data_IF_996039909382
#
_entry.id   IF_996039909382
#
_cell.length_a   1.000
_cell.length_b   1.000
_cell.length_c   1.000
_cell.angle_alpha   90.00
_cell.angle_beta   90.00
_cell.angle_gamma   90.00
#
_symmetry.space_group_name_H-M   'P 1'
#
loop_
_entity.id
_entity.type
_entity.pdbx_description
1 polymer ?
#
# COMPACT_ATOMS: atom_id res chain seq x y z
N UNK A 1 -6.99 0.94 13.59
CA UNK A 1 -7.56 2.52 13.16
C UNK A 1 -7.81 2.82 11.65
N UNK A 2 -6.82 2.59 10.94
CA UNK A 2 -6.21 2.51 9.33
C UNK A 2 -7.21 2.46 8.42
N UNK A 3 -7.35 0.73 8.78
CA UNK A 3 -8.30 0.00 7.82
C UNK A 3 -9.68 0.77 7.83
N UNK A 4 -10.29 1.61 8.56
CA UNK A 4 -11.60 1.99 8.37
C UNK A 4 -11.16 3.11 7.47
N UNK A 5 -9.92 4.01 7.96
CA UNK A 5 -9.92 5.38 6.17
C UNK A 5 -9.53 4.54 4.65
N UNK A 6 -8.75 3.72 5.25
CA UNK A 6 -8.28 2.71 3.90
C UNK A 6 -9.81 2.19 2.89
N UNK A 7 -10.64 1.90 4.06
CA UNK A 7 -11.99 1.64 3.65
C UNK A 7 -13.06 2.48 3.05
N UNK A 8 -12.84 3.99 3.88
CA UNK A 8 -13.18 4.87 3.18
C UNK A 8 -12.76 5.19 2.06
N UNK A 9 -11.28 5.64 1.74
CA UNK A 9 -11.25 6.23 0.93
C UNK A 9 -11.48 5.32 -0.84
N UNK A 10 -11.47 4.14 -0.46
CA UNK A 10 -11.64 3.10 -1.52
C UNK A 10 -12.99 3.22 -1.88
N UNK A 11 -14.04 3.67 -1.36
CA UNK A 11 -15.23 3.55 -1.23
C UNK A 11 -15.27 5.17 -2.01
N UNK A 12 -14.53 5.87 -1.91
CA UNK A 12 -14.66 7.33 -2.70
C UNK A 12 -14.49 7.24 -4.25
N UNK A 13 -13.38 6.32 -4.49
CA UNK A 13 -12.94 5.97 -5.84
C UNK A 13 -13.90 5.27 -6.26
N UNK A 14 -14.06 4.10 -5.91
CA UNK A 14 -15.61 3.13 -6.50
C UNK A 14 -16.61 4.07 -6.56
N UNK A 15 -17.19 5.49 -6.17
CA UNK A 15 -18.09 6.18 -6.74
C UNK A 15 -17.97 6.77 -7.54
N UNK A 16 -16.58 7.48 -8.10
CA UNK A 16 -16.27 7.39 -9.31
C UNK A 16 -15.81 7.47 -10.34
N UNK A 17 -15.92 5.85 -9.90
CA UNK A 17 -15.86 4.89 -11.08
C UNK A 17 -17.10 4.29 -11.54
N UNK A 18 -18.06 4.08 -10.23
CA UNK A 18 -19.25 3.62 -10.66
C UNK A 18 -18.97 1.77 -10.65
N UNK A 19 -17.91 0.91 -10.83
CA UNK A 19 -17.94 -0.55 -10.75
C UNK A 19 -16.47 -0.54 -9.31
N UNK A 20 -16.57 -1.83 -8.90
CA UNK A 20 -15.99 -2.65 -8.54
C UNK A 20 -14.75 -3.37 -8.76
N UNK A 21 -14.62 -3.43 -10.00
CA UNK A 21 -13.50 -4.34 -11.39
C UNK A 21 -12.71 -2.92 -10.93
N UNK A 22 -11.69 -3.65 -10.38
CA UNK A 22 -9.98 -2.97 -11.01
C UNK A 22 -9.74 -2.61 -12.11
N UNK A 23 -9.94 -3.37 -12.95
CA UNK A 23 -9.52 -3.02 -14.48
C UNK A 23 -10.27 -2.03 -14.97
N UNK A 24 -11.02 -1.69 -14.08
CA UNK A 24 -11.75 -0.35 -14.69
C UNK A 24 -11.14 0.96 -14.32
N UNK A 25 -10.49 0.88 -13.21
CA UNK A 25 -9.28 1.95 -12.93
C UNK A 25 -8.07 2.58 -13.98
N UNK A 26 -7.63 1.52 -14.63
CA UNK A 26 -6.93 1.60 -15.83
C UNK A 26 -7.50 2.33 -16.95
N UNK A 27 -9.06 2.45 -17.38
CA UNK A 27 -9.43 3.11 -18.69
C UNK A 27 -9.87 4.54 -18.01
N UNK A 28 -10.34 4.66 -16.85
CA UNK A 28 -10.38 6.30 -16.18
C UNK A 28 -9.26 6.78 -16.16
N UNK A 29 -8.26 5.97 -15.87
CA UNK A 29 -6.92 6.81 -15.42
C UNK A 29 -6.07 6.90 -16.96
N UNK A 30 -6.92 6.55 -17.97
CA UNK A 30 -5.98 6.87 -19.16
C UNK A 30 -5.25 8.18 -19.61
N UNK A 31 -5.97 9.53 -19.80
CA UNK A 31 -5.73 10.34 -19.92
C UNK A 31 -4.86 11.52 -19.04
N UNK A 32 -5.42 11.11 -17.18
CA UNK A 32 -5.06 11.81 -16.21
C UNK A 32 -5.22 10.89 -14.73
N UNK A 33 -4.19 10.87 -14.03
CA UNK A 33 -4.20 9.77 -13.11
C UNK A 33 -4.12 10.30 -11.79
N UNK A 34 -5.29 9.45 -11.18
CA UNK A 34 -6.04 9.93 -9.80
C UNK A 34 -5.60 10.51 -8.76
N UNK A 35 -3.96 10.93 -8.72
CA UNK A 35 -3.10 11.34 -8.00
C UNK A 35 -3.75 13.09 -7.85
N UNK A 36 -3.60 13.19 -9.59
CA UNK A 36 -3.23 14.78 -9.99
C UNK A 36 -4.51 15.29 -9.53
N UNK A 37 -6.23 14.86 -9.73
CA UNK A 37 -7.53 15.02 -9.10
C UNK A 37 -7.62 14.94 -7.73
N UNK A 38 -6.75 14.01 -6.76
CA UNK A 38 -7.31 13.58 -6.04
C UNK A 38 -6.10 13.78 -4.78
N UNK A 39 -5.45 14.88 -4.94
CA UNK A 39 -3.73 14.57 -4.13
C UNK A 39 -4.40 14.38 -2.77
N UNK A 40 -4.68 15.34 -1.97
CA UNK A 40 -5.03 15.13 -0.64
C UNK A 40 -5.66 13.75 -0.59
N UNK A 41 -6.63 13.02 -0.98
CA UNK A 41 -6.75 12.02 -0.96
C UNK A 41 -5.63 10.66 -1.29
N UNK A 42 -4.51 10.50 -2.28
CA UNK A 42 -3.49 10.09 -2.40
C UNK A 42 -2.66 10.21 -0.88
N UNK A 43 -2.48 11.40 -0.11
CA UNK A 43 -1.61 11.55 0.64
C UNK A 43 -1.75 11.11 2.16
N UNK A 44 -3.52 10.91 2.43
CA UNK A 44 -3.97 10.19 3.85
C UNK A 44 -3.91 8.47 3.23
N UNK A 45 -4.25 8.07 1.77
CA UNK A 45 -3.94 6.99 1.55
C UNK A 45 -2.38 6.36 1.49
N UNK A 46 -1.41 6.99 1.54
CA UNK A 46 -0.40 6.49 1.43
C UNK A 46 0.33 6.86 2.83
N UNK A 47 -0.14 7.41 3.73
CA UNK A 47 0.08 7.98 4.94
C UNK A 47 -0.53 6.40 5.99
N UNK A 48 -2.06 6.02 5.46
CA UNK A 48 -2.68 4.89 5.96
C UNK A 48 -2.07 3.60 5.49
N UNK A 49 -1.49 3.57 4.36
CA UNK A 49 -0.63 2.34 4.11
C UNK A 49 0.78 2.23 4.55
N UNK A 50 1.31 3.32 5.14
CA UNK A 50 2.61 2.93 5.69
C UNK A 50 1.82 2.76 7.39
N UNK A 51 1.27 3.35 7.64
CA UNK A 51 0.71 2.74 9.82
C UNK A 51 0.23 1.54 9.30
N UNK A 52 -0.45 1.05 8.27
CA UNK A 52 -0.72 -0.51 7.98
C UNK A 52 0.56 -1.30 7.77
N UNK A 53 1.81 -1.22 7.73
CA UNK A 53 2.47 -1.97 7.06
C UNK A 53 3.61 -2.11 8.47
N UNK A 54 2.99 -1.20 9.52
CA UNK A 54 4.18 -0.68 10.36
C UNK A 54 5.35 -0.34 9.82
N UNK A 55 5.39 0.63 9.11
CA UNK A 55 6.61 1.19 8.35
C UNK A 55 6.70 2.89 9.01
N UNK A 56 8.47 3.13 9.23
CA UNK A 56 8.58 4.27 9.24
C UNK A 56 7.70 5.51 8.63
N UNK A 57 7.47 6.51 9.49
CA UNK A 57 7.53 6.49 10.71
C UNK A 57 6.77 6.35 11.81
N UNK A 58 5.80 5.49 11.46
CA UNK A 58 4.45 4.64 12.07
C UNK A 58 4.91 3.19 12.87
N UNK A 59 6.40 2.66 12.59
CA UNK A 59 7.31 1.91 13.18
C UNK A 59 7.39 1.76 15.01
N UNK A 60 6.15 1.89 15.56
CA UNK A 60 5.84 1.84 16.90
C UNK A 60 6.29 0.27 17.53
N UNK A 61 5.71 -0.45 16.72
CA UNK A 61 5.58 -1.65 17.54
C UNK A 61 7.36 -2.43 17.64
N UNK A 62 7.88 -2.18 16.03
CA UNK A 62 9.13 -2.88 16.07
C UNK A 62 10.08 -1.73 16.72
N UNK A 63 10.01 -0.33 16.51
CA UNK A 63 10.43 0.97 16.75
C UNK A 63 11.33 0.94 18.44
N UNK A 64 10.11 0.47 19.21
CA UNK A 64 10.16 0.63 20.66
C UNK A 64 10.95 -1.10 21.07
N UNK A 65 11.13 -1.82 20.02
CA UNK A 65 11.54 -3.14 20.26
C UNK A 65 13.35 -3.38 19.65
N UNK A 66 13.76 -2.34 18.98
CA UNK A 66 15.29 -2.47 18.49
C UNK A 66 16.01 -2.92 19.99
N UNK A 67 15.64 -2.27 21.25
CA UNK A 67 16.49 -2.75 22.24
C UNK A 67 16.16 -4.23 22.79
N UNK A 68 15.18 -5.08 22.73
CA UNK A 68 14.86 -6.23 22.55
C UNK A 68 13.48 -6.80 21.75
N UNK A 69 14.19 -7.69 20.46
CA UNK A 69 13.41 -7.62 19.37
C UNK A 69 11.83 -8.10 19.87
N UNK A 70 10.86 -7.47 20.47
CA UNK A 70 9.59 -6.96 20.89
C UNK A 70 9.26 -8.99 20.89
N UNK A 71 7.86 -9.32 19.87
CA UNK A 71 7.37 -10.28 19.60
C UNK A 71 8.19 -11.62 18.56
N UNK A 72 9.14 -10.65 18.43
CA UNK A 72 10.40 -11.39 17.17
C UNK A 72 11.48 -12.61 17.90
N UNK A 73 11.24 -12.49 19.52
CA UNK A 73 12.01 -12.89 20.32
C UNK A 73 11.56 -14.54 20.91
N UNK A 74 10.22 -14.37 20.72
CA UNK A 74 9.25 -15.72 21.00
C UNK A 74 9.57 -16.91 19.75
N UNK A 75 10.10 -16.45 18.54
CA UNK A 75 9.79 -16.88 17.16
C UNK A 75 11.14 -17.76 17.08
N UNK A 76 11.26 -19.04 17.08
CA UNK A 76 12.38 -19.92 16.69
C UNK A 76 12.96 -19.42 14.86
N UNK A 77 13.98 -19.17 14.59
CA UNK A 77 14.57 -19.24 13.29
C UNK A 77 13.37 -19.54 12.27
N UNK A 78 12.61 -20.45 12.03
CA UNK A 78 11.89 -20.44 10.64
C UNK A 78 10.18 -19.74 10.93
N UNK A 79 9.88 -19.40 12.11
CA UNK A 79 8.70 -18.98 12.43
C UNK A 79 9.20 -17.28 12.15
N UNK A 80 10.30 -17.16 12.34
CA UNK A 80 10.41 -15.49 12.06
C UNK A 80 10.88 -15.19 11.15
N UNK A 81 11.71 -15.85 10.08
CA UNK A 81 11.67 -15.74 8.51
C UNK A 81 10.33 -15.65 7.77
N UNK A 82 9.00 -16.53 8.01
CA UNK A 82 7.63 -16.02 7.35
C UNK A 82 7.11 -14.87 8.44
N UNK A 83 7.42 -14.35 9.39
CA UNK A 83 6.67 -13.00 9.80
C UNK A 83 7.61 -11.88 8.90
N UNK A 84 8.42 -11.81 8.89
CA UNK A 84 9.19 -10.84 7.52
C UNK A 84 8.98 -11.28 6.12
N UNK A 85 8.59 -12.44 5.43
CA UNK A 85 8.10 -12.99 4.68
C UNK A 85 6.61 -11.92 4.66
N UNK A 86 5.99 -12.52 5.63
CA UNK A 86 4.67 -11.84 5.34
C UNK A 86 4.46 -10.19 5.68
N UNK A 87 5.27 -9.45 6.31
CA UNK A 87 5.85 -7.97 6.24
C UNK A 87 5.81 -7.38 5.00
N UNK A 88 6.73 -8.24 4.25
CA UNK A 88 6.83 -7.86 3.01
C UNK A 88 6.64 -7.75 1.65
N UNK A 89 5.54 -9.08 1.93
CA UNK A 89 4.57 -9.50 1.02
C UNK A 89 3.34 -8.20 1.31
N UNK A 90 3.21 -7.64 2.38
CA UNK A 90 2.07 -6.80 2.70
C UNK A 90 2.21 -5.42 2.14
N UNK A 91 3.78 -5.16 2.28
CA UNK A 91 4.56 -4.00 1.47
C UNK A 91 4.57 -3.83 0.32
N UNK A 92 4.45 -5.18 -0.67
CA UNK A 92 4.50 -5.12 -1.81
C UNK A 92 2.81 -4.93 -2.38
N UNK A 93 1.88 -5.64 -2.03
CA UNK A 93 0.49 -5.68 -1.61
C UNK A 93 -0.27 -3.97 -1.69
N UNK A 94 0.08 -3.48 -0.97
CA UNK A 94 0.01 -2.26 -0.37
C UNK A 94 0.41 -1.16 -1.35
N UNK A 95 1.56 -1.48 -2.14
CA UNK A 95 2.08 -0.95 -3.05
C UNK A 95 1.40 -1.12 -4.35
N UNK A 96 1.26 -2.22 -4.51
CA UNK A 96 0.49 -2.53 -5.44
C UNK A 96 -1.02 -2.15 -5.63
N UNK A 97 -1.67 -1.67 -4.64
CA UNK A 97 -3.15 -1.21 -4.61
C UNK A 97 -2.91 0.34 -4.89
N UNK A 98 -1.69 0.98 -4.42
CA UNK A 98 -1.56 2.62 -4.25
C UNK A 98 -1.49 2.74 -6.05
N UNK A 99 -0.74 2.28 -6.63
CA UNK A 99 -0.32 2.31 -8.07
C UNK A 99 -1.30 2.17 -9.59
N UNK A 100 -1.94 0.74 -9.11
CA UNK A 100 -3.47 0.52 -9.41
C UNK A 100 -4.44 1.88 -9.39
N UNK A 101 -4.78 2.42 -8.19
CA UNK A 101 -5.66 3.00 -7.47
C UNK A 101 -5.31 4.73 -8.41
N UNK A 102 -4.04 5.32 -7.96
CA UNK A 102 -3.35 6.70 -8.13
C UNK A 102 -2.56 7.03 -9.41
N UNK A 103 -2.05 6.11 -10.20
CA UNK A 103 -0.90 5.99 -10.80
C UNK A 103 -1.16 5.09 -12.15
N UNK A 104 -1.66 4.88 -12.18
CA UNK A 104 -2.56 4.03 -13.78
C UNK A 104 -2.17 2.43 -13.36
N UNK A 105 -3.15 1.38 -13.48
CA UNK A 105 -3.04 0.29 -13.45
C UNK A 105 -2.08 -0.82 -14.87
N UNK A 106 -1.43 -0.21 -16.07
CA UNK A 106 -1.13 -0.91 -17.14
C UNK A 106 -0.39 -2.28 -17.12
N UNK A 107 -0.85 -3.36 -16.44
CA UNK A 107 -0.14 -4.48 -15.90
C UNK A 107 0.70 -5.18 -16.83
N UNK A 108 0.09 -4.91 -18.40
CA UNK A 108 0.93 -5.52 -18.90
C UNK A 108 2.51 -4.55 -19.36
N UNK A 109 2.44 -3.63 -19.15
CA UNK A 109 3.30 -2.88 -19.12
C UNK A 109 4.94 -3.13 -18.39
N UNK A 110 5.66 -2.47 -18.77
CA UNK A 110 7.19 -2.84 -17.73
C UNK A 110 7.26 -1.57 -16.71
N UNK A 111 6.49 -0.47 -17.61
CA UNK A 111 6.36 0.66 -16.64
C UNK A 111 5.68 0.60 -15.49
N UNK A 112 4.80 -0.34 -15.12
CA UNK A 112 4.15 -0.61 -14.05
C UNK A 112 4.61 -1.18 -13.44
N UNK A 113 5.47 -2.07 -13.66
CA UNK A 113 6.67 -2.85 -12.95
C UNK A 113 7.79 -1.64 -11.69
N UNK A 114 7.91 -0.59 -12.81
CA UNK A 114 9.24 -0.15 -12.24
C UNK A 114 8.26 1.20 -10.91
N UNK A 115 7.22 1.57 -11.14
CA UNK A 115 6.40 2.61 -10.61
C UNK A 115 6.42 1.51 -9.34
N UNK A 116 5.90 0.22 -9.31
CA UNK A 116 5.63 -0.61 -8.05
C UNK A 116 6.88 -0.78 -7.33
N UNK A 117 7.72 -0.99 -7.74
CA UNK A 117 9.30 -0.90 -7.27
C UNK A 117 9.55 0.66 -6.53
N UNK A 118 9.43 1.49 -6.87
CA UNK A 118 9.40 2.69 -6.55
C UNK A 118 8.49 3.40 -5.59
N UNK A 119 7.24 2.63 -5.48
CA UNK A 119 6.34 2.86 -4.43
C UNK A 119 6.75 1.88 -3.00
N UNK A 120 7.29 0.79 -3.48
CA UNK A 120 8.07 -0.46 -2.22
C UNK A 120 8.68 0.15 -1.32
N UNK A 121 9.81 1.14 -2.37
CA UNK A 121 10.69 1.59 -1.45
C UNK A 121 10.61 2.80 -0.49
N UNK A 122 9.78 3.91 -1.28
CA UNK A 122 9.24 4.89 -0.72
C UNK A 122 8.32 4.83 0.46
#
# INVERSE_FOLDING_TARGET
SYEVSLALILLSFIFLIGNYNMMNFLYYQKYIWFLTMMFPMGLVWFSSCLAETNRTPFDFAEGESELVSGFNVEYSSGGFALIFLAEYASILFMSMLFVLMFLGGDMNSIMFYFKLMFMSFV
#
